data_IF_021783332259
#
_entry.id   IF_021783332259
#
_cell.length_a   1.000
_cell.length_b   1.000
_cell.length_c   1.000
_cell.angle_alpha   90.00
_cell.angle_beta   90.00
_cell.angle_gamma   90.00
#
_symmetry.space_group_name_H-M   'P 1'
#
loop_
_entity.id
_entity.type
_entity.pdbx_description
1 polymer ?
#
# COMPACT_ATOMS: atom_id res chain seq x y z
N UNK A 1 -12.14 -49.52 25.36
CA UNK A 1 -11.53 -49.05 24.16
C UNK A 1 -9.88 -49.61 24.15
N UNK A 2 -9.88 -49.49 22.95
CA UNK A 2 -8.55 -50.91 22.83
C UNK A 2 -7.12 -50.00 22.29
N UNK A 3 -6.19 -50.33 23.18
CA UNK A 3 -5.01 -49.66 23.31
C UNK A 3 -4.70 -49.75 21.81
N UNK A 4 -4.56 -51.19 21.35
CA UNK A 4 -3.96 -50.94 19.90
C UNK A 4 -4.83 -50.10 18.51
N UNK A 5 -5.80 -49.95 18.69
CA UNK A 5 -6.73 -48.88 18.02
C UNK A 5 -5.95 -47.33 18.39
N UNK A 6 -5.83 -47.11 19.54
CA UNK A 6 -5.58 -45.61 19.67
C UNK A 6 -3.51 -45.69 19.29
N UNK A 7 -3.11 -46.10 19.93
CA UNK A 7 -1.85 -46.29 19.29
C UNK A 7 -1.81 -46.29 17.92
N UNK A 8 -2.68 -47.21 16.86
CA UNK A 8 -2.22 -47.39 15.27
C UNK A 8 -2.92 -45.80 14.89
N UNK A 9 -4.31 -45.34 15.22
CA UNK A 9 -4.43 -43.91 15.13
C UNK A 9 -3.45 -42.92 15.27
N UNK A 10 -2.78 -42.79 16.45
CA UNK A 10 -1.59 -41.99 16.71
C UNK A 10 -0.41 -42.26 15.65
N UNK A 11 0.05 -43.46 15.57
CA UNK A 11 1.06 -43.53 14.58
C UNK A 11 0.89 -42.97 13.19
N UNK A 12 -0.31 -43.08 12.55
CA UNK A 12 -1.16 -42.80 11.50
C UNK A 12 -1.16 -40.89 11.27
N UNK A 13 -2.01 -40.64 12.20
CA UNK A 13 -2.34 -39.65 12.56
C UNK A 13 -1.47 -37.89 12.92
N UNK A 14 -0.60 -38.77 13.92
CA UNK A 14 0.17 -37.86 14.18
C UNK A 14 -0.40 -36.64 15.77
N UNK A 15 -1.41 -37.35 15.94
CA UNK A 15 -2.67 -36.91 17.34
C UNK A 15 -2.75 -36.96 18.39
N UNK A 16 -2.77 -36.14 19.39
CA UNK A 16 -1.83 -37.03 21.28
C UNK A 16 -3.80 -38.03 21.22
N UNK A 17 -3.15 -38.71 22.55
CA UNK A 17 -4.25 -40.04 22.83
C UNK A 17 -5.35 -39.16 23.22
N UNK A 18 -5.74 -37.94 23.96
CA UNK A 18 -6.85 -37.70 24.25
C UNK A 18 -7.69 -37.28 22.87
N UNK A 19 -7.13 -36.99 21.63
CA UNK A 19 -7.82 -36.56 20.09
C UNK A 19 -8.37 -37.94 19.67
N UNK A 20 -7.42 -38.89 19.90
CA UNK A 20 -7.36 -40.50 19.28
C UNK A 20 -8.72 -40.91 20.12
N UNK A 21 -8.89 -40.75 21.66
CA UNK A 21 -10.29 -41.28 22.23
C UNK A 21 -11.45 -40.57 21.85
N UNK A 22 -11.06 -40.19 21.50
CA UNK A 22 -12.84 -39.01 20.86
C UNK A 22 -13.21 -39.08 19.88
N UNK A 23 -12.40 -39.09 18.49
CA UNK A 23 -12.54 -40.25 17.29
C UNK A 23 -13.28 -41.52 17.77
N UNK A 24 -12.18 -42.02 18.21
CA UNK A 24 -12.85 -43.47 18.37
C UNK A 24 -13.59 -43.72 19.14
N UNK A 25 -14.03 -42.91 20.24
CA UNK A 25 -15.96 -43.35 20.46
C UNK A 25 -16.94 -43.09 19.30
N UNK A 26 -16.21 -41.72 18.78
CA UNK A 26 -17.20 -41.81 17.67
C UNK A 26 -17.47 -42.57 16.75
N UNK A 27 -16.19 -43.18 16.43
CA UNK A 27 -16.58 -44.38 15.18
C UNK A 27 -16.46 -45.71 15.59
N UNK A 28 -16.98 -45.81 17.25
CA UNK A 28 -17.60 -47.19 17.74
C UNK A 28 -16.32 -48.07 17.82
N UNK A 29 -15.25 -47.40 17.75
CA UNK A 29 -13.60 -48.77 17.63
C UNK A 29 -13.16 -48.39 16.28
N UNK A 30 -13.59 -48.27 15.12
CA UNK A 30 -13.03 -48.36 13.85
C UNK A 30 -11.96 -47.23 13.38
N UNK A 31 -11.11 -47.84 13.58
CA UNK A 31 -9.81 -46.89 13.23
C UNK A 31 -9.92 -46.20 12.20
N UNK A 32 -10.29 -46.73 10.88
CA UNK A 32 -10.81 -46.14 9.40
C UNK A 32 -11.38 -45.08 9.35
N UNK A 33 -12.44 -45.50 10.12
CA UNK A 33 -13.62 -44.34 10.01
C UNK A 33 -13.06 -43.28 10.97
N UNK A 34 -12.43 -43.72 11.87
CA UNK A 34 -11.87 -42.37 12.76
C UNK A 34 -11.31 -41.65 11.82
N UNK A 35 -10.11 -42.06 11.12
CA UNK A 35 -9.32 -41.09 10.33
C UNK A 35 -9.90 -40.61 9.62
N UNK A 36 -11.28 -41.34 8.81
CA UNK A 36 -12.03 -40.23 7.85
C UNK A 36 -12.36 -38.92 8.84
N UNK A 37 -13.08 -39.59 9.55
CA UNK A 37 -13.78 -38.22 10.56
C UNK A 37 -12.87 -36.72 10.70
N UNK A 38 -11.60 -37.37 11.04
CA UNK A 38 -10.42 -36.35 11.42
C UNK A 38 -10.31 -35.43 10.32
N UNK A 39 -9.79 -35.89 9.28
CA UNK A 39 -9.52 -35.22 7.87
C UNK A 39 -10.53 -34.77 7.20
N UNK A 40 -12.09 -35.02 7.63
CA UNK A 40 -13.29 -34.56 7.22
C UNK A 40 -13.36 -33.59 7.97
N UNK A 41 -12.73 -33.49 9.19
CA UNK A 41 -13.28 -32.45 10.43
C UNK A 41 -12.12 -31.44 10.75
N UNK A 42 -11.52 -31.49 9.66
CA UNK A 42 -9.46 -30.81 9.12
C UNK A 42 -8.86 -30.97 10.47
N UNK A 43 -8.79 -31.77 11.32
CA UNK A 43 -7.87 -32.03 12.81
C UNK A 43 -8.16 -31.33 13.64
N UNK A 44 -9.35 -30.65 13.86
CA UNK A 44 -9.63 -29.37 14.83
C UNK A 44 -9.68 -30.11 15.92
N UNK A 45 -9.71 -30.42 17.36
CA UNK A 45 -9.98 -30.57 18.97
C UNK A 45 -11.50 -30.37 18.74
N UNK A 46 -12.01 -32.10 19.15
CA UNK A 46 -13.86 -31.62 19.38
C UNK A 46 -14.12 -31.05 20.10
N UNK A 47 -13.18 -30.26 21.24
CA UNK A 47 -13.37 -29.62 22.30
C UNK A 47 -12.59 -27.96 22.33
N UNK A 48 -12.00 -27.99 20.96
CA UNK A 48 -12.23 -26.64 21.11
C UNK A 48 -13.50 -25.46 20.73
N UNK A 49 -13.34 -24.59 21.52
CA UNK A 49 -14.52 -22.98 21.41
C UNK A 49 -14.80 -23.49 19.55
N UNK A 50 -15.49 -23.28 19.20
CA UNK A 50 -16.30 -22.63 17.91
C UNK A 50 -15.14 -22.11 16.91
N UNK A 51 -14.57 -22.55 16.19
CA UNK A 51 -13.48 -21.83 15.39
C UNK A 51 -14.31 -20.10 14.83
N UNK A 52 -13.66 -19.01 14.99
CA UNK A 52 -14.27 -17.87 14.16
C UNK A 52 -14.34 -18.45 12.75
N UNK A 53 -15.32 -18.37 12.37
CA UNK A 53 -16.42 -18.46 11.34
C UNK A 53 -15.61 -18.12 10.38
N UNK A 54 -15.00 -19.18 9.10
CA UNK A 54 -14.44 -18.85 8.13
C UNK A 54 -15.41 -17.67 7.21
N UNK A 55 -14.46 -16.36 6.67
CA UNK A 55 -15.73 -15.70 5.84
C UNK A 55 -16.49 -15.92 5.34
N UNK A 56 -17.36 -16.24 5.19
CA UNK A 56 -18.32 -16.17 4.17
C UNK A 56 -18.53 -15.26 3.02
N UNK A 57 -18.24 -16.36 1.82
CA UNK A 57 -17.61 -15.99 0.00
C UNK A 57 -18.12 -15.15 0.39
N UNK A 58 -17.31 -13.44 0.30
CA UNK A 58 -18.04 -12.38 -0.61
C UNK A 58 -18.78 -12.55 -1.55
N UNK A 59 -20.37 -12.12 -1.75
CA UNK A 59 -20.72 -12.57 -3.09
C UNK A 59 -20.04 -11.56 -4.24
N UNK A 60 -20.03 -11.88 -5.87
CA UNK A 60 -19.16 -11.17 -6.74
C UNK A 60 -19.89 -9.73 -6.58
N UNK A 61 -19.24 -8.61 -6.29
CA UNK A 61 -19.86 -7.30 -6.31
C UNK A 61 -20.84 -7.20 -8.12
N UNK A 62 -22.20 -6.87 -7.37
CA UNK A 62 -23.07 -6.66 -8.63
C UNK A 62 -22.34 -5.29 -9.02
N UNK A 63 -22.76 -5.29 -10.76
CA UNK A 63 -22.48 -4.46 -11.41
C UNK A 63 -23.25 -2.88 -11.50
N UNK A 64 -22.74 -1.91 -11.04
CA UNK A 64 -23.69 -0.54 -11.38
C UNK A 64 -23.11 -0.04 -12.37
N UNK A 65 -24.54 0.85 -13.02
CA UNK A 65 -24.05 1.95 -14.16
C UNK A 65 -24.93 3.01 -13.60
N UNK A 66 -23.43 4.03 -13.43
CA UNK A 66 -23.54 5.56 -12.98
C UNK A 66 -23.26 6.05 -14.28
N UNK A 67 -23.86 7.22 -14.33
CA UNK A 67 -23.51 8.34 -15.35
C UNK A 67 -22.04 9.19 -15.10
N UNK A 68 -20.89 8.64 -15.45
CA UNK A 68 -20.06 9.38 -14.87
C UNK A 68 -19.60 10.72 -15.04
N UNK A 69 -20.58 11.48 -16.03
CA UNK A 69 -20.44 12.99 -15.52
C UNK A 69 -22.01 13.89 -16.14
N UNK A 70 -22.36 14.58 -15.45
CA UNK A 70 -23.10 15.61 -15.45
C UNK A 70 -23.40 16.37 -16.63
N UNK A 71 -24.47 15.91 -17.37
CA UNK A 71 -24.77 16.78 -18.67
C UNK A 71 -24.74 18.53 -18.49
N UNK A 72 -24.55 18.53 -17.74
CA UNK A 72 -24.71 20.52 -18.00
C UNK A 72 -23.23 21.48 -17.76
N UNK A 73 -23.00 22.55 -18.39
CA UNK A 73 -22.03 23.17 -19.11
C UNK A 73 -21.27 23.74 -17.96
N UNK A 74 -20.42 23.50 -17.06
CA UNK A 74 -19.55 24.41 -16.10
C UNK A 74 -18.32 24.83 -16.80
N UNK A 75 -18.43 25.98 -17.00
CA UNK A 75 -17.50 27.21 -17.12
C UNK A 75 -15.79 27.05 -17.44
N UNK A 76 -15.76 27.73 -19.09
CA UNK A 76 -14.56 27.78 -19.86
C UNK A 76 -13.38 27.89 -18.22
N UNK A 77 -12.78 27.52 -18.80
CA UNK A 77 -10.50 27.67 -18.35
C UNK A 77 -9.98 27.01 -17.26
N UNK A 78 -9.07 26.73 -17.49
CA UNK A 78 -7.73 26.27 -18.73
C UNK A 78 -7.47 25.60 -19.06
N UNK A 79 -7.17 24.42 -20.21
CA UNK A 79 -6.66 23.92 -20.94
C UNK A 79 -5.74 22.63 -20.34
N UNK A 80 -6.99 21.42 -20.64
CA UNK A 80 -6.54 19.96 -20.08
C UNK A 80 -5.17 19.60 -19.96
N UNK A 81 -4.49 19.35 -19.11
CA UNK A 81 -2.76 18.88 -19.12
C UNK A 81 -3.40 17.51 -19.98
N UNK A 82 -2.52 17.28 -21.10
CA UNK A 82 -2.47 15.75 -21.68
C UNK A 82 -1.98 14.58 -21.17
N UNK A 83 -1.81 15.02 -19.54
CA UNK A 83 -1.57 13.45 -18.59
C UNK A 83 -2.58 12.67 -18.18
N UNK A 84 -2.95 11.04 -18.81
CA UNK A 84 -4.31 10.86 -18.47
C UNK A 84 -4.34 10.11 -17.06
N UNK A 85 -3.14 10.76 -16.16
CA UNK A 85 -3.38 10.78 -14.66
C UNK A 85 -3.79 11.79 -14.35
N UNK A 86 -4.07 13.39 -14.89
CA UNK A 86 -4.60 14.49 -14.24
C UNK A 86 -5.63 14.40 -13.61
N UNK A 87 -6.24 13.10 -14.24
CA UNK A 87 -7.95 13.04 -13.98
C UNK A 87 -8.29 12.41 -13.05
N UNK A 88 -7.40 11.92 -12.11
CA UNK A 88 -7.25 11.47 -10.46
C UNK A 88 -6.77 12.96 -9.82
N UNK A 89 -6.14 13.96 -10.40
CA UNK A 89 -5.85 15.26 -9.41
C UNK A 89 -7.61 15.41 -9.53
N UNK A 90 -7.71 15.38 -8.24
CA UNK A 90 -9.01 16.27 -7.42
C UNK A 90 -8.45 17.67 -7.36
N UNK A 91 -8.39 18.97 -8.11
CA UNK A 91 -8.03 19.75 -7.81
C UNK A 91 -8.69 20.82 -6.86
N UNK A 92 -10.19 20.38 -6.56
CA UNK A 92 -10.47 20.89 -5.85
C UNK A 92 -10.27 20.43 -4.41
N UNK A 93 -9.88 19.36 -4.35
CA UNK A 93 -9.55 19.15 -3.13
C UNK A 93 -7.75 19.34 -2.74
N UNK A 94 -7.06 19.64 -3.93
CA UNK A 94 -5.53 20.50 -3.62
C UNK A 94 -5.85 22.28 -3.21
N UNK A 95 -7.03 22.80 -3.74
CA UNK A 95 -6.81 23.96 -3.85
C UNK A 95 -7.45 24.26 -2.18
N UNK A 96 -8.39 23.62 -1.91
CA UNK A 96 -8.66 23.47 -0.49
C UNK A 96 -7.37 23.47 0.46
N UNK A 97 -7.11 22.52 0.45
CA UNK A 97 -6.12 22.21 1.08
C UNK A 97 -4.37 23.53 1.26
N UNK A 98 -3.99 23.74 0.03
CA UNK A 98 -3.25 25.09 0.10
C UNK A 98 -4.11 26.70 0.62
N UNK A 99 -5.31 26.42 0.53
CA UNK A 99 -5.62 27.36 1.38
C UNK A 99 -6.10 27.22 2.81
N UNK A 100 -6.32 26.17 2.94
CA UNK A 100 -6.17 25.88 5.10
C UNK A 100 -4.38 26.03 5.21
N UNK A 101 -3.85 25.33 4.36
CA UNK A 101 -2.10 25.41 4.53
C UNK A 101 -1.37 26.61 4.26
N UNK A 102 -2.23 28.03 4.17
CA UNK A 102 -1.85 29.58 3.99
C UNK A 102 -2.35 29.79 4.86
N UNK A 103 -3.79 29.52 5.21
CA UNK A 103 -4.63 30.15 6.85
C UNK A 103 -3.80 29.60 7.67
N UNK A 104 -3.06 28.25 8.11
CA UNK A 104 -2.13 27.90 9.23
C UNK A 104 -1.11 28.80 9.29
N UNK A 105 -0.49 28.81 8.26
CA UNK A 105 1.15 29.63 7.99
C UNK A 105 0.82 30.99 9.00
N UNK A 106 -0.52 31.71 8.53
CA UNK A 106 -0.46 32.65 9.54
C UNK A 106 -0.51 33.12 10.72
N UNK A 107 -1.31 31.37 11.09
CA UNK A 107 -1.78 31.65 12.57
C UNK A 107 -0.54 30.87 13.51
N UNK A 108 0.71 30.58 13.05
CA UNK A 108 1.92 29.99 13.43
C UNK A 108 1.80 29.18 14.81
N UNK A 109 0.69 28.20 14.77
CA UNK A 109 0.86 26.58 15.88
C UNK A 109 1.51 25.61 14.87
N UNK A 110 2.51 24.89 15.81
CA UNK A 110 3.40 24.36 15.67
C UNK A 110 2.87 22.97 15.83
N UNK A 111 3.27 22.36 15.12
CA UNK A 111 2.29 20.43 15.59
C UNK A 111 1.58 20.04 15.67
N UNK A 112 1.18 19.27 14.12
CA UNK A 112 0.58 18.22 13.93
C UNK A 112 1.00 17.48 12.84
N UNK A 113 1.87 16.42 14.22
CA UNK A 113 2.13 15.29 12.74
C UNK A 113 0.98 14.50 12.10
N UNK A 114 1.00 15.54 10.76
CA UNK A 114 0.13 15.01 9.99
C UNK A 114 0.43 13.57 10.22
N UNK A 115 -0.20 12.36 10.42
CA UNK A 115 -0.94 11.54 10.04
C UNK A 115 -1.48 11.54 8.46
N UNK A 116 -0.96 12.02 7.15
CA UNK A 116 -1.03 11.84 5.72
C UNK A 116 -2.04 11.20 5.26
N UNK A 117 -3.25 10.88 5.55
CA UNK A 117 -4.01 9.94 4.94
C UNK A 117 -3.05 9.51 3.34
N UNK A 118 -1.90 8.74 3.52
CA UNK A 118 -1.15 8.48 2.50
C UNK A 118 -2.11 7.93 1.36
N UNK A 119 -2.38 8.65 0.41
CA UNK A 119 -2.74 8.70 -0.79
C UNK A 119 -2.17 7.76 -1.65
N UNK A 120 -2.27 7.06 -2.42
CA UNK A 120 -1.48 6.22 -3.47
C UNK A 120 -0.92 7.26 -4.16
N UNK A 121 -1.41 8.41 -4.86
CA UNK A 121 -0.59 9.23 -5.11
C UNK A 121 0.67 10.00 -4.74
N UNK A 122 0.72 9.89 -3.09
CA UNK A 122 1.59 10.53 -2.82
C UNK A 122 3.51 9.10 -2.94
N UNK A 123 3.30 8.30 -3.16
CA UNK A 123 3.66 7.39 -3.36
C UNK A 123 4.79 7.67 -5.03
N UNK A 124 4.10 8.39 -5.48
CA UNK A 124 5.04 9.04 -6.79
C UNK A 124 5.05 10.72 -6.82
N UNK A 125 4.84 11.34 -5.67
CA UNK A 125 5.02 12.73 -5.74
C UNK A 125 6.80 12.71 -6.07
N UNK A 126 7.23 14.02 -6.77
CA UNK A 126 8.68 14.40 -6.54
C UNK A 126 8.84 14.53 -5.21
N UNK A 127 10.59 14.56 -5.00
CA UNK A 127 11.01 14.73 -3.52
C UNK A 127 10.94 15.71 -3.14
N UNK A 128 10.39 17.29 -3.12
CA UNK A 128 10.35 18.10 -2.28
C UNK A 128 11.22 18.82 -1.72
N UNK A 129 11.45 17.48 -0.62
CA UNK A 129 12.07 18.42 0.48
C UNK A 129 14.03 18.09 -0.17
N UNK A 130 14.49 17.64 -1.12
CA UNK A 130 15.50 17.67 -1.46
C UNK A 130 15.53 18.28 -2.69
N UNK A 131 14.82 18.80 -3.70
CA UNK A 131 15.01 19.24 -4.76
C UNK A 131 14.98 21.17 -4.89
N UNK A 132 15.38 21.26 -6.02
CA UNK A 132 16.13 22.82 -5.78
C UNK A 132 15.29 23.47 -6.70
N UNK A 133 14.07 24.48 -6.13
CA UNK A 133 13.20 24.85 -6.93
C UNK A 133 14.01 26.07 -7.47
N UNK A 134 14.31 26.01 -8.92
CA UNK A 134 14.44 27.25 -9.65
C UNK A 134 14.83 26.78 -11.15
N UNK A 135 15.69 27.69 -11.70
CA UNK A 135 16.13 27.79 -12.81
C UNK A 135 17.40 26.44 -13.02
N UNK A 136 17.31 25.55 -14.26
CA UNK A 136 18.94 25.61 -14.33
C UNK A 136 19.87 26.04 -14.16
N UNK A 137 19.90 27.47 -14.51
CA UNK A 137 21.35 28.10 -13.89
C UNK A 137 21.47 28.33 -12.75
N UNK A 138 20.24 28.89 -12.30
CA UNK A 138 20.50 29.17 -11.06
C UNK A 138 21.06 27.73 -10.09
N UNK A 139 20.47 26.76 -10.30
CA UNK A 139 20.51 25.37 -9.73
C UNK A 139 22.34 25.36 -10.03
N UNK A 140 22.56 25.33 -11.12
CA UNK A 140 24.31 25.03 -11.62
C UNK A 140 25.21 26.18 -10.77
N UNK A 141 24.56 27.63 -10.71
CA UNK A 141 25.46 28.87 -10.02
C UNK A 141 25.32 28.07 -8.45
N UNK A 142 24.08 27.68 -7.70
CA UNK A 142 23.99 27.16 -5.97
C UNK A 142 24.79 26.08 -6.39
N UNK A 143 24.98 25.19 -6.53
CA UNK A 143 26.20 23.80 -6.65
C UNK A 143 27.57 24.33 -6.90
N UNK A 144 27.81 25.56 -7.53
CA UNK A 144 29.07 25.63 -7.47
C UNK A 144 29.21 26.85 -6.55
N UNK A 145 28.71 27.75 -6.07
CA UNK A 145 28.52 28.43 -4.70
C UNK A 145 28.75 27.83 -3.20
N UNK A 146 28.00 26.80 -3.32
CA UNK A 146 27.82 25.40 -2.11
C UNK A 146 29.10 24.51 -2.37
N UNK A 147 29.68 24.60 -3.83
CA UNK A 147 31.16 23.24 -3.68
C UNK A 147 30.45 22.34 -3.08
N UNK A 148 29.32 21.97 -4.30
CA UNK A 148 28.37 20.63 -4.34
C UNK A 148 28.18 20.33 -6.32
N UNK A 149 28.01 18.75 -5.90
CA UNK A 149 27.92 18.20 -7.62
C UNK A 149 26.67 18.72 -7.67
N UNK A 150 25.93 18.89 -9.30
CA UNK A 150 24.63 19.08 -9.92
C UNK A 150 24.09 18.07 -10.37
N UNK A 151 23.16 17.56 -9.24
CA UNK A 151 23.01 16.10 -9.91
C UNK A 151 21.27 16.61 -10.69
N UNK A 152 21.35 16.03 -12.20
CA UNK A 152 20.25 16.57 -13.12
C UNK A 152 19.11 15.41 -12.86
N UNK A 153 17.97 15.01 -13.03
CA UNK A 153 17.25 14.18 -12.77
C UNK A 153 16.18 15.06 -14.44
N UNK A 154 15.96 13.46 -15.41
CA UNK A 154 15.40 13.80 -16.43
C UNK A 154 14.18 12.93 -15.76
N UNK A 155 13.03 13.17 -16.06
CA UNK A 155 11.39 12.26 -15.58
C UNK A 155 10.58 12.36 -16.95
N UNK A 156 10.37 11.10 -17.68
CA UNK A 156 8.93 11.24 -18.42
C UNK A 156 7.80 10.29 -17.31
N UNK A 157 6.88 10.76 -16.96
CA UNK A 157 5.64 10.59 -16.22
C UNK A 157 4.94 9.07 -17.13
N UNK A 158 5.48 8.94 -18.50
CA UNK A 158 4.91 7.69 -19.08
C UNK A 158 6.18 6.61 -18.45
N UNK A 159 7.26 6.79 -18.26
CA UNK A 159 8.21 5.95 -18.24
C UNK A 159 7.98 5.35 -16.68
N UNK A 160 7.51 3.58 -16.81
CA UNK A 160 7.71 3.44 -15.57
C UNK A 160 8.65 3.12 -14.53
N UNK A 161 10.11 3.18 -15.18
CA UNK A 161 11.31 3.24 -14.70
C UNK A 161 11.27 4.57 -13.92
N UNK A 162 11.04 5.59 -14.27
CA UNK A 162 10.81 6.64 -12.92
C UNK A 162 9.68 6.89 -12.05
N UNK A 163 8.85 6.13 -12.12
CA UNK A 163 7.78 5.80 -11.03
C UNK A 163 8.59 5.11 -10.20
N UNK A 164 9.21 3.76 -10.24
CA UNK A 164 9.87 2.86 -9.41
C UNK A 164 10.57 3.67 -8.46
N UNK A 165 11.53 5.07 -9.37
CA UNK A 165 12.56 5.68 -8.55
C UNK A 165 11.71 6.88 -7.79
N UNK A 166 10.60 7.19 -8.30
CA UNK A 166 9.62 7.93 -7.45
C UNK A 166 9.26 7.49 -6.13
N UNK A 167 8.84 5.79 -5.94
CA UNK A 167 8.42 5.33 -5.08
C UNK A 167 9.67 4.41 -4.27
N UNK A 168 10.75 4.16 -4.79
CA UNK A 168 11.43 3.25 -3.81
C UNK A 168 12.76 3.76 -3.58
N UNK A 169 13.36 5.31 -4.27
CA UNK A 169 14.53 5.71 -4.44
C UNK A 169 14.27 6.95 -3.21
N UNK A 170 13.66 7.68 -4.09
CA UNK A 170 12.99 9.21 -3.36
C UNK A 170 12.69 8.88 -1.92
N UNK A 171 11.61 8.23 -1.60
CA UNK A 171 11.42 8.44 -0.10
C UNK A 171 12.69 7.47 1.19
N UNK A 172 13.42 7.49 0.57
CA UNK A 172 14.01 6.57 1.34
C UNK A 172 15.48 7.74 1.99
N UNK A 173 15.54 8.08 3.44
CA UNK A 173 15.76 8.63 4.05
C UNK A 173 17.48 9.16 3.93
N UNK A 174 18.12 7.85 3.74
CA UNK A 174 19.61 7.82 3.69
C UNK A 174 20.09 8.63 2.29
N UNK A 175 19.17 8.04 1.62
CA UNK A 175 19.40 8.96 -0.22
C UNK A 175 18.92 9.75 -0.13
N UNK A 176 18.02 10.73 0.67
CA UNK A 176 18.24 12.25 0.92
C UNK A 176 18.85 12.65 1.88
N UNK A 177 19.49 12.33 2.90
CA UNK A 177 20.72 12.60 3.35
C UNK A 177 22.02 12.71 2.50
N UNK A 178 22.16 11.95 1.96
CA UNK A 178 22.99 11.34 0.83
C UNK A 178 23.21 12.68 -0.25
N UNK A 179 22.03 12.91 -0.76
CA UNK A 179 21.72 13.99 -1.82
C UNK A 179 21.39 15.07 -1.18
N UNK A 180 21.08 15.68 0.08
CA UNK A 180 21.22 17.20 0.64
C UNK A 180 22.86 17.49 1.10
N UNK A 181 23.44 16.50 1.34
CA UNK A 181 24.76 16.91 1.66
C UNK A 181 26.03 16.73 0.58
N UNK A 182 26.02 16.39 -0.96
CA UNK A 182 26.60 16.30 -1.50
C UNK A 182 26.29 16.51 -2.86
N UNK A 183 24.64 17.12 -3.23
CA UNK A 183 23.82 17.75 -4.62
C UNK A 183 23.29 18.53 -4.25
N UNK A 184 23.09 19.64 -5.49
CA UNK A 184 21.84 20.02 -5.49
C UNK A 184 21.72 19.41 -6.67
N UNK A 185 19.67 18.27 -6.18
CA UNK A 185 19.03 18.09 -7.17
C UNK A 185 18.71 18.76 -7.77
N UNK A 186 18.32 18.94 -9.51
CA UNK A 186 17.27 19.61 -10.15
C UNK A 186 16.94 18.45 -10.90
N UNK A 187 15.34 18.75 -11.25
CA UNK A 187 14.83 17.92 -11.80
C UNK A 187 13.85 18.77 -12.89
N UNK A 188 13.75 18.00 -14.19
CA UNK A 188 12.85 18.29 -15.36
C UNK A 188 11.83 17.43 -15.69
N UNK A 189 11.01 17.64 -16.19
CA UNK A 189 9.49 16.86 -16.87
C UNK A 189 9.80 16.36 -17.76
N UNK A 190 9.77 15.60 -18.52
CA UNK A 190 9.76 15.51 -20.09
C UNK A 190 8.32 14.61 -20.52
N UNK A 191 7.84 14.95 -21.40
CA UNK A 191 6.66 14.27 -22.31
C UNK A 191 7.21 14.18 -23.54
N UNK A 192 7.87 13.03 -23.80
CA UNK A 192 7.82 12.60 -25.34
C UNK A 192 6.64 12.22 -26.25
#
# INVERSE_FOLDING_TARGET
MDKTAIEKFIEITGEGEASAIQYLTLAEGNVENAITLLFESGGVPLDAAPPPEEPEVRPPILPTREVLVPSEPVCSFPRASSNVFDRFRDFSVEIRRQEEEMTRKVIGSNRAVHSKTKRLEDLFRPPYEILFMGSFVEAREQAKTMNRWLLVNVQNPQEFSCQILNRDVWPDNQIKEIVKDHFILWQVCRIS
#
